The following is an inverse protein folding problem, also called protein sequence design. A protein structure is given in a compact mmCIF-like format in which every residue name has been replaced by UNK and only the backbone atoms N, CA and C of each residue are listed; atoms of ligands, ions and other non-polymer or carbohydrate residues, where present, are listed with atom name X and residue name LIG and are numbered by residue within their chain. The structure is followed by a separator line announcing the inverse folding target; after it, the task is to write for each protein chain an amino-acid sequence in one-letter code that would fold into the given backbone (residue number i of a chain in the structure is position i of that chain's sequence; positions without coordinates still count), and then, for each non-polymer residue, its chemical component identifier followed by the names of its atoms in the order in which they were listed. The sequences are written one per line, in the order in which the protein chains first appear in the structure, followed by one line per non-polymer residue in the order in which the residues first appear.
data_IF_047877790965
#
_entry.id   IF_047877790965
#
_cell.length_a   1.000
_cell.length_b   1.000
_cell.length_c   1.000
_cell.angle_alpha   90.00
_cell.angle_beta   90.00
_cell.angle_gamma   90.00
#
_symmetry.space_group_name_H-M   'P 1'
#
loop_
_entity.id
_entity.type
_entity.pdbx_description
1 polymer ?
#
# COMPACT_ATOMS: atom_id res chain seq x y z
N UNK A 1 -12.64 -6.59 -10.63
CA UNK A 1 -11.72 -5.50 -10.40
C UNK A 1 -11.20 -6.13 -8.76
N UNK A 2 -9.84 -6.31 -8.34
CA UNK A 2 -9.29 -6.55 -7.19
C UNK A 2 -8.73 -5.56 -6.31
N UNK A 3 -8.87 -5.26 -5.33
CA UNK A 3 -8.54 -3.94 -4.67
C UNK A 3 -6.84 -5.22 -3.83
N UNK A 4 -6.35 -4.76 -3.86
CA UNK A 4 -4.80 -5.25 -2.99
C UNK A 4 -4.26 -4.52 -2.35
N UNK A 5 -4.38 -5.10 -0.61
CA UNK A 5 -3.24 -3.81 -0.10
C UNK A 5 -2.04 -4.23 -0.15
N UNK A 6 -1.35 -3.04 -0.65
CA UNK A 6 -0.11 -3.11 -0.61
C UNK A 6 0.74 -1.94 -0.23
N UNK A 7 1.71 -2.95 0.94
CA UNK A 7 2.54 -2.00 1.44
C UNK A 7 3.98 -1.46 1.21
N UNK A 8 4.31 -2.62 -0.09
CA UNK A 8 5.95 -2.24 -0.96
C UNK A 8 6.93 -2.62 -0.04
N UNK A 9 6.49 -3.91 0.58
CA UNK A 9 7.36 -4.36 0.91
C UNK A 9 7.46 -6.08 0.21
N UNK A 10 8.41 -6.53 0.73
CA UNK A 10 9.08 -8.19 -0.31
C UNK A 10 7.72 -9.26 -0.76
N UNK A 11 6.95 -9.23 0.64
CA UNK A 11 5.95 -10.33 0.76
C UNK A 11 4.69 -9.51 -0.17
N UNK A 12 4.40 -8.37 -0.06
CA UNK A 12 3.04 -7.73 -0.57
C UNK A 12 3.19 -7.63 -2.60
N UNK A 13 4.97 -7.63 -2.76
CA UNK A 13 5.33 -7.32 -3.76
C UNK A 13 5.52 -8.60 -4.33
N UNK A 14 5.71 -9.83 -3.93
CA UNK A 14 5.55 -11.09 -4.70
C UNK A 14 3.98 -11.44 -4.40
N UNK A 15 3.19 -11.22 -4.05
CA UNK A 15 2.08 -11.34 -4.18
C UNK A 15 0.88 -10.28 -4.58
N UNK A 16 1.11 -9.25 -5.09
CA UNK A 16 0.63 -8.36 -6.42
C UNK A 16 1.79 -9.22 -7.51
N UNK A 17 3.31 -9.66 -7.87
CA UNK A 17 3.32 -10.01 -9.49
C UNK A 17 2.55 -11.37 -9.91
N UNK A 18 2.64 -12.19 -8.55
CA UNK A 18 1.59 -13.43 -8.51
C UNK A 18 0.55 -13.52 -8.82
N UNK A 19 -0.14 -12.39 -8.39
CA UNK A 19 -1.82 -11.94 -8.44
C UNK A 19 -1.90 -11.52 -10.19
N UNK A 20 -0.66 -10.09 -11.02
CA UNK A 20 -0.87 -10.15 -12.40
C UNK A 20 -0.53 -11.23 -13.08
N UNK A 21 0.25 -12.21 -12.72
CA UNK A 21 0.52 -13.27 -13.78
C UNK A 21 -0.88 -14.27 -13.71
N UNK A 22 -1.74 -13.93 -12.50
CA UNK A 22 -2.89 -15.39 -12.75
C UNK A 22 -4.29 -14.42 -13.45
N UNK A 23 -4.62 -13.32 -13.02
CA UNK A 23 -5.43 -12.87 -13.11
C UNK A 23 -5.40 -10.90 -14.01
N UNK A 24 -3.87 -10.62 -14.85
CA UNK A 24 -3.74 -10.00 -15.49
C UNK A 24 -3.88 -8.63 -14.86
N UNK A 25 -2.82 -7.86 -15.00
CA UNK A 25 -2.59 -6.33 -14.29
C UNK A 25 -3.59 -5.79 -14.62
N UNK A 26 -4.55 -5.43 -15.54
CA UNK A 26 -6.13 -4.37 -15.93
C UNK A 26 -7.39 -4.85 -14.67
N UNK A 27 -6.69 -6.35 -14.28
CA UNK A 27 -7.78 -5.96 -13.22
C UNK A 27 -7.63 -6.25 -12.00
N UNK A 28 -6.47 -5.50 -11.43
CA UNK A 28 -5.89 -5.42 -9.94
C UNK A 28 -6.17 -3.63 -9.95
N UNK A 29 -5.67 -3.50 -8.89
CA UNK A 29 -5.67 -2.08 -8.13
C UNK A 29 -4.58 -2.35 -6.81
N UNK A 30 -3.71 -1.97 -6.79
CA UNK A 30 -2.56 -1.81 -5.55
C UNK A 30 -2.99 -0.82 -4.80
N UNK A 31 -3.26 -0.88 -3.61
CA UNK A 31 -3.86 0.29 -2.83
C UNK A 31 -2.72 0.46 -1.24
N UNK A 32 -2.56 1.86 -1.31
CA UNK A 32 -1.51 1.93 0.17
C UNK A 32 -1.69 2.80 1.32
N UNK A 33 -2.18 1.98 2.26
CA UNK A 33 -1.93 2.87 3.50
C UNK A 33 -1.00 4.00 3.77
N UNK A 34 -0.90 5.15 3.68
CA UNK A 34 0.28 6.03 4.47
C UNK A 34 -0.54 6.58 5.16
N UNK A 35 0.30 5.76 6.36
CA UNK A 35 0.26 6.56 7.56
C UNK A 35 1.65 7.80 8.75
N UNK A 36 1.69 8.35 7.59
CA UNK A 36 2.35 9.26 8.17
C UNK A 36 3.55 9.14 9.55
N UNK A 37 3.53 8.43 10.08
CA UNK A 37 4.30 7.85 11.59
C UNK A 37 5.88 7.82 11.26
N UNK A 38 6.32 8.07 9.83
CA UNK A 38 7.62 7.33 9.51
C UNK A 38 8.45 8.87 9.06
N UNK A 39 9.55 9.46 9.25
CA UNK A 39 10.11 10.43 8.33
C UNK A 39 9.78 9.78 6.56
N UNK A 40 10.16 8.97 6.34
CA UNK A 40 9.91 8.71 5.20
C UNK A 40 8.96 7.97 4.73
N UNK A 41 7.94 8.25 5.41
CA UNK A 41 6.38 7.54 4.56
C UNK A 41 6.17 7.78 2.66
N UNK A 42 6.43 9.67 3.10
CA UNK A 42 6.62 9.73 1.45
C UNK A 42 7.60 9.39 0.55
N UNK A 43 8.69 8.65 0.96
CA UNK A 43 9.49 7.72 0.09
C UNK A 43 8.94 6.39 0.22
N UNK A 44 8.31 5.86 0.35
CA UNK A 44 7.48 4.89 0.61
C UNK A 44 6.46 4.72 -0.29
N UNK A 45 5.79 5.62 -0.17
CA UNK A 45 4.48 5.70 -1.14
C UNK A 45 4.78 5.94 -2.63
N UNK A 46 6.14 7.26 -2.81
CA UNK A 46 6.54 6.88 -4.00
C UNK A 46 7.41 5.64 -4.50
N UNK A 47 7.72 4.89 -3.84
CA UNK A 47 8.41 3.74 -4.08
C UNK A 47 7.40 2.24 -4.24
N UNK A 48 6.16 2.51 -3.81
CA UNK A 48 4.83 2.03 -3.94
C UNK A 48 4.01 2.23 -5.37
N UNK A 49 3.89 3.39 -5.72
CA UNK A 49 3.63 3.65 -6.59
C UNK A 49 4.56 3.13 -8.32
N UNK A 50 5.46 3.39 -8.05
CA UNK A 50 6.84 3.03 -8.90
C UNK A 50 6.99 1.59 -9.02
N UNK A 51 6.76 0.86 -7.78
CA UNK A 51 6.47 -0.80 -7.95
C UNK A 51 5.36 -1.24 -8.89
N UNK A 52 4.10 -0.91 -8.37
CA UNK A 52 2.73 -0.89 -8.90
C UNK A 52 2.60 -0.81 -10.67
N UNK A 53 3.41 0.81 -10.80
CA UNK A 53 3.73 0.85 -12.35
C UNK A 53 4.57 0.12 -13.04
N UNK A 54 5.58 -0.29 -11.94
CA UNK A 54 6.48 -1.43 -13.32
C UNK A 54 5.70 -2.55 -13.51
N UNK A 55 4.75 -3.43 -12.68
CA UNK A 55 4.26 -4.56 -13.11
C UNK A 55 2.41 -4.28 -14.11
N UNK A 56 2.56 -2.94 -14.69
CA UNK A 56 1.87 -2.39 -14.88
C UNK A 56 0.02 -2.12 -14.30
N UNK A 57 -0.01 -2.52 -12.92
CA UNK A 57 -0.57 -2.22 -12.34
C UNK A 57 -1.42 -0.79 -11.92
N UNK A 58 -2.82 -0.40 -11.77
CA UNK A 58 -3.14 0.54 -11.32
C UNK A 58 -2.99 0.90 -10.28
N UNK A 59 -2.39 2.26 -9.53
CA UNK A 59 -1.97 2.25 -8.04
C UNK A 59 -2.95 3.33 -7.12
N UNK A 60 -3.18 3.15 -6.42
CA UNK A 60 -4.10 4.23 -5.25
C UNK A 60 -3.64 4.24 -4.00
N UNK A 61 -3.98 5.25 -3.01
CA UNK A 61 -3.00 5.66 -1.60
C UNK A 61 -4.50 6.69 -0.81
N UNK A 62 -4.43 5.70 0.16
CA UNK A 62 -5.26 6.82 1.08
C UNK A 62 -4.13 7.28 2.36
N UNK A 63 -3.70 8.35 2.86
CA UNK A 63 -3.31 8.98 3.85
C UNK A 63 -4.49 9.01 5.11
N UNK A 64 -3.69 8.17 5.91
CA UNK A 64 -4.74 8.22 7.45
C UNK A 64 -4.77 9.90 7.83
N UNK A 65 -5.49 9.94 9.07
CA UNK A 65 -5.27 11.74 9.40
C UNK A 65 -3.93 11.16 10.27
N UNK A 66 -4.27 12.58 11.52
CA UNK A 66 -3.12 12.47 12.92
C UNK A 66 -2.92 11.72 13.18
N UNK A 67 -2.13 11.16 13.58
CA UNK A 67 -1.57 9.37 14.58
C UNK A 67 -2.61 9.68 16.09
N UNK A 68 -3.18 8.95 16.60
CA UNK A 68 -3.45 8.88 17.99
C UNK A 68 -2.98 9.58 19.20
N UNK A 69 -3.88 9.81 20.03
CA UNK A 69 -2.94 10.77 21.19
C UNK A 69 -1.89 9.49 22.00
N UNK A 70 -0.86 9.87 23.02
CA UNK A 70 -0.34 9.33 23.51
C UNK A 70 -0.65 8.13 24.79
N UNK A 71 -0.87 7.66 24.80
CA UNK A 71 -1.27 6.44 25.70
C UNK A 71 -2.60 5.18 24.45
N UNK A 72 -3.28 6.06 23.33
CA UNK A 72 -3.88 5.31 22.63
C UNK A 72 -3.51 4.36 22.01
N UNK A 73 -3.84 2.91 21.48
CA UNK A 73 -3.45 1.93 20.29
C UNK A 73 -2.98 2.36 19.17
N UNK A 74 -1.58 2.63 18.43
CA UNK A 74 -1.33 2.75 17.26
C UNK A 74 -1.79 1.47 16.52
N UNK A 75 -1.79 0.44 16.64
CA UNK A 75 -1.97 -0.31 15.51
C UNK A 75 -3.51 -0.89 15.56
N UNK A 76 -4.29 -0.37 16.55
CA UNK A 76 -5.77 -0.55 16.37
C UNK A 76 -6.51 0.93 15.70
N UNK A 77 -5.59 2.39 15.24
CA UNK A 77 -5.87 3.35 14.82
C UNK A 77 -5.36 2.99 13.57
N UNK A 78 -3.96 2.39 12.71
CA UNK A 78 -3.66 1.82 11.59
C UNK A 78 -4.58 0.97 10.81
N UNK A 79 -5.13 0.59 11.82
CA UNK A 79 -6.31 -0.77 10.97
C UNK A 79 -7.80 -0.24 10.86
N UNK A 80 -8.51 0.26 11.34
CA UNK A 80 -9.46 0.84 11.83
C UNK A 80 -9.78 2.00 10.55
#
# INVERSE_FOLDING_TARGET
MLLVAFSGGRDSTVLLDALVRLHGAGQLVAWHVHHGLQPQADQWLAWCERAATRLGVRFGHTRLGPAPAAGENLEAWARD
#
